data_IF_323201558333
#
_entry.id   IF_323201558333
#
_cell.length_a   1.000
_cell.length_b   1.000
_cell.length_c   1.000
_cell.angle_alpha   90.00
_cell.angle_beta   90.00
_cell.angle_gamma   90.00
#
_symmetry.space_group_name_H-M   'P 1'
#
loop_
_entity.id
_entity.type
_entity.pdbx_description
1 polymer ?
#
# COMPACT_ATOMS: atom_id res chain seq x y z
N UNK A 1 19.85 23.68 10.16
CA UNK A 1 18.57 22.60 9.86
C UNK A 1 18.54 21.88 8.96
N UNK A 2 18.73 20.67 8.69
CA UNK A 2 18.89 19.50 7.25
C UNK A 2 17.63 19.41 7.44
N UNK A 3 16.99 20.00 6.06
CA UNK A 3 15.77 19.66 5.25
C UNK A 3 15.31 18.12 4.94
N UNK A 4 14.13 18.01 5.54
CA UNK A 4 13.94 16.38 5.24
C UNK A 4 14.05 16.19 3.43
N UNK A 5 14.32 14.99 3.39
CA UNK A 5 14.67 14.54 1.95
C UNK A 5 12.84 14.31 1.37
N UNK A 6 13.14 14.06 -0.15
CA UNK A 6 12.00 13.74 -0.72
C UNK A 6 10.99 12.65 -0.45
N UNK A 7 12.20 11.85 -0.28
CA UNK A 7 11.40 10.30 0.55
C UNK A 7 10.34 10.13 1.91
N UNK A 8 11.23 10.97 2.58
CA UNK A 8 10.58 11.66 4.37
C UNK A 8 9.32 12.38 4.10
N UNK A 9 9.16 12.79 3.29
CA UNK A 9 8.05 13.97 2.57
C UNK A 9 7.28 12.81 2.16
N UNK A 10 7.28 11.87 1.23
CA UNK A 10 6.16 11.41 1.00
C UNK A 10 6.10 9.79 1.83
N UNK A 11 7.00 9.62 2.18
CA UNK A 11 7.01 8.28 3.38
C UNK A 11 5.51 9.26 4.41
N UNK A 12 5.97 10.23 5.08
CA UNK A 12 5.08 11.60 6.18
C UNK A 12 3.74 11.48 5.79
N UNK A 13 3.59 11.67 4.17
CA UNK A 13 1.85 12.08 3.51
C UNK A 13 1.17 10.53 3.84
N UNK A 14 1.64 9.02 3.71
CA UNK A 14 1.16 8.01 3.48
C UNK A 14 0.99 7.43 4.54
N UNK A 15 1.43 7.52 6.10
CA UNK A 15 1.06 6.84 6.91
C UNK A 15 -0.14 6.93 7.63
N UNK A 16 -1.13 5.93 7.86
CA UNK A 16 -2.10 5.81 8.21
C UNK A 16 -2.05 5.58 9.46
N UNK A 17 -1.19 4.55 10.44
CA UNK A 17 -1.16 4.72 11.92
C UNK A 17 0.38 4.35 11.76
N UNK A 18 0.77 4.69 13.31
CA UNK A 18 1.65 4.72 13.61
C UNK A 18 1.67 3.47 14.80
N UNK A 19 2.27 2.55 15.02
CA UNK A 19 2.59 1.68 16.39
C UNK A 19 3.52 1.39 17.20
N UNK A 20 4.14 1.02 18.29
CA UNK A 20 5.13 0.93 19.26
C UNK A 20 5.72 -0.46 18.47
N UNK A 21 6.79 -0.53 17.88
CA UNK A 21 7.32 -2.31 18.18
C UNK A 21 6.94 -2.77 16.81
N UNK A 22 5.92 -1.79 15.97
CA UNK A 22 5.36 -2.32 14.76
C UNK A 22 6.21 -1.50 13.44
N UNK A 23 5.78 -1.83 12.30
CA UNK A 23 6.48 -1.17 11.32
C UNK A 23 5.40 -0.07 11.03
N UNK A 24 5.62 1.02 10.39
CA UNK A 24 4.40 2.15 9.79
C UNK A 24 3.40 1.48 9.06
N UNK A 25 2.20 1.50 9.20
CA UNK A 25 0.77 1.35 8.11
C UNK A 25 1.06 2.57 7.22
N UNK A 26 1.39 2.01 6.28
CA UNK A 26 1.47 3.37 4.87
C UNK A 26 0.14 2.62 3.96
N UNK A 27 -0.53 4.08 3.12
CA UNK A 27 -1.58 3.78 2.21
C UNK A 27 -0.76 3.93 0.61
N UNK A 28 -1.23 2.89 -0.04
CA UNK A 28 -0.82 2.67 -1.71
C UNK A 28 -1.66 3.42 -2.49
N UNK A 29 -1.46 4.36 -3.39
CA UNK A 29 -2.33 4.85 -3.89
C UNK A 29 -2.55 3.81 -5.37
N UNK A 30 -1.09 3.60 -5.70
CA UNK A 30 -1.45 2.98 -7.12
C UNK A 30 -0.84 1.73 -6.95
N UNK A 31 -1.90 0.48 -7.71
CA UNK A 31 -1.58 -0.80 -7.82
C UNK A 31 -1.51 -1.03 -9.11
N UNK A 32 -0.01 -1.39 -9.63
CA UNK A 32 0.29 -1.65 -11.12
C UNK A 32 0.29 -3.10 -10.82
N UNK A 33 -0.50 -4.08 -12.24
CA UNK A 33 -0.70 -5.33 -12.23
C UNK A 33 -0.16 -5.64 -13.57
N UNK A 34 0.43 -6.84 -13.39
CA UNK A 34 0.95 -7.98 -14.46
C UNK A 34 0.17 -9.14 -14.66
N UNK A 35 0.10 -10.08 -15.50
CA UNK A 35 -0.56 -10.99 -16.32
C UNK A 35 0.05 -12.33 -15.23
N UNK A 36 1.41 -12.59 -15.12
CA UNK A 36 1.77 -13.47 -14.53
C UNK A 36 1.60 -13.55 -13.19
N UNK A 37 1.35 -12.51 -12.39
CA UNK A 37 1.12 -12.60 -10.79
C UNK A 37 -0.19 -12.22 -10.57
N UNK A 38 -1.20 -11.54 -11.52
CA UNK A 38 -2.07 -10.56 -10.81
C UNK A 38 -3.07 -12.24 -10.97
N UNK A 39 -3.29 -12.65 -11.44
CA UNK A 39 -4.26 -14.05 -10.58
C UNK A 39 -3.97 -14.46 -9.45
N UNK A 40 -2.91 -14.72 -8.50
CA UNK A 40 -2.81 -15.35 -7.73
C UNK A 40 -2.98 -14.14 -6.52
N UNK A 41 -2.89 -12.95 -6.60
CA UNK A 41 -3.05 -12.06 -5.85
C UNK A 41 -4.76 -11.70 -5.67
N UNK A 42 -5.15 -11.87 -6.70
CA UNK A 42 -7.03 -11.61 -6.50
C UNK A 42 -7.15 -12.98 -6.01
N UNK A 43 -7.03 -14.17 -6.10
CA UNK A 43 -7.02 -15.42 -5.41
C UNK A 43 -7.18 -15.05 -4.02
N UNK A 44 -5.54 -14.92 -3.65
CA UNK A 44 -5.59 -13.98 -2.04
C UNK A 44 -6.58 -13.55 -1.40
N UNK A 45 -7.35 -12.63 -2.09
CA UNK A 45 -8.24 -11.70 -1.79
C UNK A 45 -9.60 -12.52 -1.45
N UNK A 46 -9.81 -12.89 -2.38
CA UNK A 46 -10.65 -14.54 -2.26
C UNK A 46 -11.11 -15.33 -1.33
N UNK A 47 -9.50 -15.85 -1.46
CA UNK A 47 -9.47 -16.98 -0.23
C UNK A 47 -9.91 -16.56 0.90
N UNK A 48 -9.73 -15.13 1.22
CA UNK A 48 -9.49 -14.37 2.69
C UNK A 48 -10.71 -13.21 2.59
N UNK A 49 -11.89 -13.90 1.92
CA UNK A 49 -13.21 -13.03 1.80
C UNK A 49 -13.22 -11.45 1.90
N UNK A 50 -11.88 -11.13 0.95
CA UNK A 50 -11.51 -9.30 0.57
C UNK A 50 -11.94 -9.21 -0.82
N UNK A 51 -12.66 -7.49 -0.77
CA UNK A 51 -12.40 -7.39 -2.46
C UNK A 51 -11.52 -6.41 -2.18
N UNK A 52 -10.92 -6.19 -3.43
CA UNK A 52 -10.42 -4.95 -3.98
C UNK A 52 -11.07 -3.35 -3.50
N UNK A 53 -9.95 -2.95 -2.77
CA UNK A 53 -10.34 -1.29 -1.68
C UNK A 53 -10.60 -0.40 -3.00
N UNK A 54 -10.19 -0.24 -3.71
CA UNK A 54 -9.72 0.82 -4.83
C UNK A 54 -9.59 0.15 -6.42
N UNK A 55 -10.79 -0.17 -6.79
CA UNK A 55 -11.14 -0.36 -8.28
C UNK A 55 -10.95 0.20 -9.28
N UNK A 56 -10.90 1.61 -8.90
CA UNK A 56 -11.13 3.12 -9.66
C UNK A 56 -9.48 3.54 -10.02
N UNK A 57 -8.36 2.57 -9.15
CA UNK A 57 -7.00 3.22 -9.29
C UNK A 57 -6.06 1.70 -9.60
N UNK A 58 -6.83 0.59 -10.49
CA UNK A 58 -6.23 -0.63 -10.17
C UNK A 58 -5.83 -0.78 -12.38
#
# INVERSE_FOLDING_TARGET
MSGTTLAEKVWERHVVRRAEGEPDLLYVDLHLVHEVTSPQAFDGLRLSGRKVRRPDLT
#
